data_IF_585705522091
#
_entry.id   IF_585705522091
#
_cell.length_a   1.000
_cell.length_b   1.000
_cell.length_c   1.000
_cell.angle_alpha   90.00
_cell.angle_beta   90.00
_cell.angle_gamma   90.00
#
_symmetry.space_group_name_H-M   'P 1'
#
loop_
_entity.id
_entity.type
_entity.pdbx_description
1 polymer ?
#
# COMPACT_ATOMS: atom_id res chain seq x y z
N UNK A 1 9.83 16.98 0.12
CA UNK A 1 9.32 17.63 -1.31
C UNK A 1 7.75 17.74 -1.71
N UNK A 2 7.11 18.99 -2.01
CA UNK A 2 5.22 18.43 -2.26
C UNK A 2 5.00 18.40 -3.57
N UNK A 3 5.11 17.17 -3.72
CA UNK A 3 4.92 16.94 -5.61
C UNK A 3 4.01 17.27 -5.89
N UNK A 4 2.82 17.54 -5.56
CA UNK A 4 1.65 18.14 -5.92
C UNK A 4 1.78 19.36 -6.78
N UNK A 5 2.61 20.38 -6.25
CA UNK A 5 3.26 21.74 -6.83
C UNK A 5 4.32 21.80 -7.66
N UNK A 6 4.80 20.39 -7.76
CA UNK A 6 5.62 20.55 -9.07
C UNK A 6 5.03 19.39 -10.23
N UNK A 7 3.59 19.66 -10.01
CA UNK A 7 2.57 19.17 -11.12
C UNK A 7 1.72 20.31 -11.47
N UNK A 8 1.38 21.18 -10.72
CA UNK A 8 0.96 22.21 -10.87
C UNK A 8 -0.34 22.02 -10.00
N UNK A 9 -0.92 21.34 -9.26
CA UNK A 9 -1.70 20.84 -8.05
C UNK A 9 -1.32 21.30 -6.93
N UNK A 10 -2.99 21.52 -6.07
CA UNK A 10 -2.98 22.02 -4.72
C UNK A 10 -3.26 20.81 -3.82
N UNK A 11 -4.15 20.11 -4.74
CA UNK A 11 -4.90 19.03 -3.64
C UNK A 11 -4.50 17.45 -4.67
N UNK A 12 -4.60 16.62 -3.81
CA UNK A 12 -4.97 15.15 -4.64
C UNK A 12 -6.25 14.87 -5.44
N UNK A 13 -6.20 13.95 -6.28
CA UNK A 13 -7.28 13.46 -7.33
C UNK A 13 -8.61 13.29 -6.79
N UNK A 14 -8.09 12.37 -5.27
CA UNK A 14 -9.48 11.46 -5.29
C UNK A 14 -9.24 11.23 -3.71
N UNK A 15 -9.16 12.56 -2.48
CA UNK A 15 -9.27 12.88 -1.15
C UNK A 15 -10.94 12.59 -1.15
N UNK A 16 -11.13 13.39 -1.53
CA UNK A 16 -12.96 13.10 -1.03
C UNK A 16 -13.47 11.89 -1.59
N UNK A 17 -13.51 11.23 -2.03
CA UNK A 17 -14.01 9.76 -2.75
C UNK A 17 -13.17 9.08 -1.89
N UNK A 18 -11.95 9.20 -1.03
CA UNK A 18 -11.18 8.28 -0.50
C UNK A 18 -11.46 8.39 0.73
N UNK A 19 -12.22 9.72 1.31
CA UNK A 19 -13.12 10.03 2.60
C UNK A 19 -14.04 9.69 2.31
N UNK A 20 -15.06 9.62 1.37
CA UNK A 20 -16.38 9.11 1.35
C UNK A 20 -16.62 7.42 1.52
N UNK A 21 -15.46 6.80 0.62
CA UNK A 21 -15.89 5.64 0.67
C UNK A 21 -15.04 4.91 1.96
N UNK A 22 -14.20 5.30 2.81
CA UNK A 22 -13.40 5.04 4.14
C UNK A 22 -13.54 3.61 4.87
N UNK A 23 -14.85 3.78 5.04
CA UNK A 23 -15.61 2.92 5.94
C UNK A 23 -15.69 1.31 4.85
N UNK A 24 -16.33 2.05 4.30
CA UNK A 24 -16.62 0.72 3.11
C UNK A 24 -15.13 -0.10 2.59
N UNK A 25 -13.92 0.59 2.07
CA UNK A 25 -12.71 0.39 2.06
C UNK A 25 -12.11 -0.19 3.01
N UNK A 26 -12.53 0.25 4.45
CA UNK A 26 -11.77 -0.86 5.97
C UNK A 26 -12.75 -2.01 6.13
N UNK A 27 -14.20 -1.87 5.51
CA UNK A 27 -14.88 -3.21 5.66
C UNK A 27 -14.34 -4.00 5.13
N UNK A 28 -14.10 -4.03 3.38
CA UNK A 28 -13.88 -4.63 2.72
C UNK A 28 -12.23 -5.14 2.96
N UNK A 29 -11.68 -4.42 3.40
CA UNK A 29 -9.87 -4.60 3.43
C UNK A 29 -9.55 -5.94 4.27
N UNK A 30 -10.49 -5.45 5.59
CA UNK A 30 -10.70 -5.89 7.10
C UNK A 30 -10.54 -7.41 6.81
N UNK A 31 -10.03 -8.52 7.07
CA UNK A 31 -10.53 -9.39 7.14
C UNK A 31 -10.20 -10.15 5.68
N UNK A 32 -9.86 -9.27 4.87
CA UNK A 32 -9.72 -10.00 3.56
C UNK A 32 -8.14 -10.39 2.79
N UNK A 33 -7.66 -11.14 2.05
CA UNK A 33 -6.59 -11.56 1.62
C UNK A 33 -6.52 -11.04 0.67
N UNK A 34 -5.16 -10.59 -0.06
CA UNK A 34 -5.09 -9.92 -0.89
C UNK A 34 -3.10 -10.98 -1.26
N UNK A 35 -3.14 -10.74 -2.64
CA UNK A 35 -1.94 -10.73 -3.53
C UNK A 35 -1.12 -9.96 -4.51
N UNK A 36 -0.46 -9.47 -4.19
CA UNK A 36 0.07 -7.67 -5.43
C UNK A 36 1.06 -8.28 -6.05
N UNK A 37 1.28 -8.37 -7.13
CA UNK A 37 2.05 -8.82 -8.23
C UNK A 37 2.75 -8.03 -8.93
N UNK A 38 4.25 -7.57 -8.90
CA UNK A 38 4.47 -6.55 -8.92
C UNK A 38 4.92 -5.29 -8.00
N UNK A 39 4.42 -6.19 -6.92
CA UNK A 39 4.58 -4.73 -5.78
C UNK A 39 5.26 -4.09 -5.34
N UNK A 40 6.83 -4.44 -5.82
CA UNK A 40 7.77 -3.33 -5.25
C UNK A 40 7.93 -2.37 -6.36
N UNK A 41 7.48 -2.27 -7.40
CA UNK A 41 7.61 -1.33 -8.21
C UNK A 41 6.36 0.00 -7.93
N UNK A 42 7.09 1.16 -8.54
CA UNK A 42 6.14 2.53 -8.48
C UNK A 42 4.54 2.01 -8.28
N UNK A 43 4.04 1.57 -8.73
CA UNK A 43 2.35 1.53 -8.37
C UNK A 43 1.86 0.33 -7.67
N UNK A 44 2.76 -1.01 -7.65
CA UNK A 44 2.38 -2.10 -6.79
C UNK A 44 2.86 -1.23 -5.30
N UNK A 45 4.03 -0.79 -4.87
CA UNK A 45 4.02 -0.22 -3.69
C UNK A 45 3.20 0.75 -3.13
N UNK A 46 2.32 1.40 -4.30
CA UNK A 46 1.75 2.21 -3.66
C UNK A 46 0.40 1.90 -3.48
N UNK A 47 -0.56 0.85 -4.36
CA UNK A 47 -1.51 -0.25 -4.17
C UNK A 47 -1.25 -1.22 -2.82
N UNK A 48 0.17 -1.27 -2.27
CA UNK A 48 0.62 -2.21 -1.37
C UNK A 48 0.25 -1.51 -0.05
N UNK A 49 0.65 -0.47 -0.36
CA UNK A 49 0.54 0.62 1.30
C UNK A 49 -0.32 0.42 1.73
N UNK A 50 -1.47 1.07 0.47
CA UNK A 50 -2.85 1.17 0.17
C UNK A 50 -4.10 0.29 1.20
N UNK A 51 -3.57 -1.24 0.93
CA UNK A 51 -4.05 -2.04 0.99
C UNK A 51 -3.62 -2.13 2.93
N UNK A 52 -2.51 -2.14 2.84
CA UNK A 52 -1.67 -2.20 4.28
C UNK A 52 -2.09 -0.98 5.73
N UNK A 53 -2.24 -0.12 4.91
CA UNK A 53 -2.73 0.48 6.03
C UNK A 53 -4.55 0.63 6.37
N UNK A 54 -5.36 -0.80 5.86
CA UNK A 54 -6.46 -0.99 6.41
C UNK A 54 -6.42 -2.21 7.05
N UNK A 55 -5.49 -3.01 7.11
CA UNK A 55 -5.12 -4.12 8.11
C UNK A 55 -6.08 -5.26 7.63
N UNK A 56 -5.33 -6.08 6.46
CA UNK A 56 -5.78 -7.25 5.91
C UNK A 56 -5.50 -8.42 6.54
N UNK A 57 -6.36 -9.41 6.56
CA UNK A 57 -6.28 -10.84 6.63
C UNK A 57 -4.51 -11.09 6.42
N UNK A 58 -4.32 -11.30 5.61
CA UNK A 58 -3.48 -11.42 4.57
C UNK A 58 -3.07 -10.24 3.25
N UNK A 59 -1.70 -10.09 3.52
CA UNK A 59 -0.88 -9.37 1.89
C UNK A 59 0.49 -10.02 1.88
N UNK A 60 0.06 -10.58 0.57
CA UNK A 60 1.49 -11.48 0.29
C UNK A 60 1.86 -10.13 -1.40
N UNK A 61 2.83 -10.14 -1.18
CA UNK A 61 3.55 -9.20 -2.13
C UNK A 61 4.90 -9.63 -3.10
N UNK A 62 5.05 -10.25 -4.32
CA UNK A 62 5.74 -10.91 -5.02
C UNK A 62 6.45 -9.70 -6.15
N UNK A 63 7.37 -9.86 -6.62
CA UNK A 63 8.42 -8.96 -7.55
C UNK A 63 9.62 -9.66 -7.73
N UNK A 64 9.85 -9.20 -8.84
CA UNK A 64 11.80 -10.03 -9.25
C UNK A 64 12.67 -8.93 -8.38
N UNK A 65 12.63 -7.62 -7.99
CA UNK A 65 13.43 -6.82 -7.67
C UNK A 65 13.70 -6.92 -5.76
N UNK A 66 14.32 -7.81 -5.42
CA UNK A 66 14.55 -7.79 -4.02
C UNK A 66 15.46 -6.38 -3.42
N UNK A 67 15.81 -5.62 -4.07
CA UNK A 67 15.88 -4.46 -3.12
C UNK A 67 14.88 -3.51 -3.12
N UNK A 68 13.86 -3.32 -4.41
CA UNK A 68 13.25 -2.85 -3.80
C UNK A 68 11.41 -3.00 -3.04
N UNK A 69 11.59 -4.53 -2.95
CA UNK A 69 10.65 -5.10 -1.76
C UNK A 69 11.67 -4.88 -0.43
N UNK A 70 12.96 -5.40 -0.15
CA UNK A 70 13.39 -4.41 1.12
C UNK A 70 13.05 -3.04 1.34
N UNK A 71 12.79 -2.03 0.28
CA UNK A 71 12.79 -0.33 0.73
C UNK A 71 10.75 -0.30 1.03
N UNK A 72 10.45 -1.30 0.01
CA UNK A 72 8.80 -1.36 -0.05
C UNK A 72 8.62 -1.69 1.97
N UNK A 73 8.89 -3.24 2.35
CA UNK A 73 9.11 -3.41 3.20
C UNK A 73 9.81 -2.38 5.03
N UNK A 74 10.62 -1.60 4.30
CA UNK A 74 11.01 -0.84 5.37
C UNK A 74 10.66 0.17 5.61
N UNK A 75 9.70 0.77 3.96
CA UNK A 75 9.21 2.05 4.28
C UNK A 75 7.59 1.78 5.31
N UNK A 76 7.15 0.38 4.85
CA UNK A 76 5.94 0.34 5.66
C UNK A 76 6.30 0.11 7.38
N UNK A 77 7.32 -0.68 7.74
CA UNK A 77 7.55 -0.21 8.91
C UNK A 77 7.95 0.47 9.41
N UNK A 78 8.19 1.79 8.85
CA UNK A 78 8.68 3.04 9.77
C UNK A 78 7.51 4.14 9.68
N UNK A 79 6.59 3.70 8.31
CA UNK A 79 5.59 4.46 8.32
C UNK A 79 4.39 4.00 8.99
N UNK A 80 4.18 2.80 8.69
CA UNK A 80 2.35 2.61 8.91
C UNK A 80 2.50 1.78 10.30
N UNK A 81 3.80 0.83 10.50
CA UNK A 81 3.87 0.11 11.47
C UNK A 81 3.77 -1.65 10.89
N UNK A 82 3.53 -2.36 12.23
CA UNK A 82 2.95 -3.52 12.27
C UNK A 82 1.16 -3.55 11.83
N UNK A 83 0.80 -4.63 11.09
CA UNK A 83 -0.85 -5.36 11.35
C UNK A 83 -1.01 -6.12 11.59
N UNK A 84 -2.02 -6.60 12.01
CA UNK A 84 -2.29 -7.87 12.79
C UNK A 84 -2.53 -9.39 11.66
N UNK A 85 -2.55 -8.77 10.63
CA UNK A 85 -2.17 -9.87 9.52
C UNK A 85 -1.31 -10.50 9.02
N UNK A 86 -1.57 -11.87 7.89
CA UNK A 86 -0.11 -12.73 7.73
C UNK A 86 0.58 -11.55 6.76
N UNK A 87 1.63 -10.99 6.55
CA UNK A 87 2.31 -10.19 6.01
C UNK A 87 3.50 -10.63 5.18
N UNK A 88 3.28 -10.83 4.22
CA UNK A 88 4.62 -11.79 3.02
C UNK A 88 5.43 -11.41 1.98
N UNK A 89 6.68 -11.31 1.64
CA UNK A 89 7.04 -10.88 0.82
C UNK A 89 8.29 -11.93 -0.19
N UNK A 90 7.74 -12.20 -0.77
CA UNK A 90 8.43 -12.73 -2.30
C UNK A 90 9.50 -12.34 -3.94
N UNK A 91 10.51 -12.31 -3.41
CA UNK A 91 11.50 -12.18 -4.15
C UNK A 91 11.65 -13.31 -5.37
N UNK A 92 11.09 -13.48 -6.57
CA UNK A 92 11.63 -14.13 -7.22
C UNK A 92 12.37 -14.24 -8.71
#
# INVERSE_FOLDING_TARGET
MQVLKLIGRNEPMFDVDIVRLQDELLGLILGSRFLVIGGAGSIGQAVTREIFKRDPSALHVVDISENNMVELVRDIRSTIGYGSGDFRTFAI
#
